data_IF_026497458001
#
_entry.id   IF_026497458001
#
_cell.length_a   1.000
_cell.length_b   1.000
_cell.length_c   1.000
_cell.angle_alpha   90.00
_cell.angle_beta   90.00
_cell.angle_gamma   90.00
#
_symmetry.space_group_name_H-M   'P 1'
#
loop_
_entity.id
_entity.type
_entity.pdbx_description
1 polymer ?
#
# COMPACT_ATOMS: atom_id res chain seq x y z
N UNK A 1 7.04 70.27 -60.05
CA UNK A 1 8.20 69.48 -59.64
C UNK A 1 8.48 68.89 -58.34
N UNK A 2 7.70 67.36 -58.44
CA UNK A 2 8.27 66.92 -56.51
C UNK A 2 9.77 66.68 -56.21
N UNK A 3 10.08 67.07 -55.66
CA UNK A 3 11.31 67.25 -54.97
C UNK A 3 11.56 65.50 -54.21
N UNK A 4 11.85 64.96 -55.51
CA UNK A 4 12.54 63.58 -54.57
C UNK A 4 13.19 63.60 -53.59
N UNK A 5 14.26 64.18 -53.30
CA UNK A 5 14.83 64.11 -51.85
C UNK A 5 13.65 64.48 -50.93
N UNK A 6 12.78 65.23 -50.53
CA UNK A 6 11.98 65.35 -49.19
C UNK A 6 11.23 63.90 -49.58
N UNK A 7 10.79 63.19 -50.27
CA UNK A 7 10.30 61.48 -50.58
C UNK A 7 11.52 60.80 -50.20
N UNK A 8 12.69 60.87 -50.28
CA UNK A 8 13.75 59.74 -49.36
C UNK A 8 13.88 60.08 -48.37
N UNK A 9 14.06 61.42 -48.09
CA UNK A 9 13.95 61.31 -46.37
C UNK A 9 12.90 61.07 -45.73
N UNK A 10 11.89 61.08 -45.77
CA UNK A 10 10.41 60.82 -45.46
C UNK A 10 10.78 59.85 -45.07
N UNK A 11 11.04 58.54 -46.80
CA UNK A 11 11.34 57.11 -46.61
C UNK A 11 11.84 56.42 -45.80
N UNK A 12 12.98 57.15 -46.03
CA UNK A 12 14.23 56.69 -44.69
C UNK A 12 13.89 56.85 -43.57
N UNK A 13 13.35 58.42 -42.92
CA UNK A 13 12.76 58.86 -41.28
C UNK A 13 11.46 57.96 -40.85
N UNK A 14 10.75 57.24 -42.14
CA UNK A 14 9.84 56.02 -41.21
C UNK A 14 10.14 54.31 -41.28
N UNK A 15 11.06 54.32 -42.23
CA UNK A 15 12.21 53.31 -41.88
C UNK A 15 12.95 53.29 -40.72
N UNK A 16 13.61 54.15 -40.32
CA UNK A 16 14.26 54.09 -38.95
C UNK A 16 13.21 54.37 -37.50
N UNK A 17 12.30 54.53 -38.41
CA UNK A 17 11.12 55.07 -36.89
C UNK A 17 10.43 53.62 -36.81
N UNK A 18 10.23 52.99 -37.57
CA UNK A 18 9.97 51.71 -38.04
C UNK A 18 10.76 50.40 -37.13
N UNK A 19 12.07 50.64 -37.62
CA UNK A 19 13.22 49.94 -37.34
C UNK A 19 13.24 50.10 -35.66
N UNK A 20 13.43 51.32 -34.83
CA UNK A 20 13.71 51.33 -33.77
C UNK A 20 12.50 51.31 -33.02
N UNK A 21 11.11 51.32 -33.45
CA UNK A 21 10.07 50.72 -32.78
C UNK A 21 9.86 49.26 -32.54
N UNK A 22 10.50 48.30 -33.78
CA UNK A 22 10.61 46.70 -33.66
C UNK A 22 11.65 46.19 -32.72
N UNK A 23 12.75 46.83 -32.71
CA UNK A 23 13.59 46.91 -31.56
C UNK A 23 13.48 47.09 -30.31
N UNK A 24 12.33 48.45 -30.11
CA UNK A 24 11.98 48.22 -28.95
C UNK A 24 10.90 47.55 -28.24
N UNK A 25 9.96 47.45 -29.38
CA UNK A 25 9.09 46.11 -29.15
C UNK A 25 9.78 45.04 -28.87
N UNK A 26 10.55 44.53 -29.75
CA UNK A 26 10.78 43.16 -29.75
C UNK A 26 11.65 42.93 -28.16
N UNK A 27 12.37 44.14 -27.75
CA UNK A 27 13.23 43.91 -26.44
C UNK A 27 12.63 43.63 -25.21
N UNK A 28 11.17 44.71 -25.29
CA UNK A 28 10.27 44.30 -24.21
C UNK A 28 9.41 43.15 -24.49
N UNK A 29 9.37 42.44 -25.58
CA UNK A 29 8.59 41.40 -25.82
C UNK A 29 9.07 39.95 -25.07
N UNK A 30 10.23 40.06 -25.65
CA UNK A 30 11.52 39.04 -25.17
C UNK A 30 11.47 39.04 -23.76
N UNK A 31 11.78 40.06 -23.11
CA UNK A 31 12.19 40.18 -21.64
C UNK A 31 10.70 39.91 -20.84
N UNK A 32 9.18 40.13 -21.60
CA UNK A 32 8.65 39.86 -20.58
C UNK A 32 8.15 38.24 -21.12
N UNK A 33 8.04 37.70 -21.77
CA UNK A 33 8.26 36.08 -22.46
C UNK A 33 9.56 35.37 -21.16
N UNK A 34 10.18 35.78 -21.10
CA UNK A 34 11.86 35.13 -21.10
C UNK A 34 10.68 35.55 -19.15
N UNK A 35 10.39 36.92 -18.49
CA UNK A 35 9.91 36.60 -17.25
C UNK A 35 9.17 35.20 -16.89
N UNK A 36 7.92 35.46 -17.96
CA UNK A 36 6.82 34.50 -17.66
C UNK A 36 6.73 32.89 -17.91
N UNK A 37 8.03 33.11 -18.93
CA UNK A 37 9.02 31.54 -19.03
C UNK A 37 9.57 30.92 -17.46
N UNK A 38 10.15 31.64 -17.07
CA UNK A 38 10.96 31.61 -16.08
C UNK A 38 10.00 31.80 -14.55
N UNK A 39 8.63 32.56 -14.79
CA UNK A 39 7.90 31.58 -13.58
C UNK A 39 7.55 30.99 -13.39
N UNK A 40 6.70 30.41 -14.91
CA UNK A 40 6.19 28.65 -15.16
C UNK A 40 6.98 28.03 -14.69
N UNK A 41 8.14 27.66 -15.06
CA UNK A 41 9.55 27.31 -15.01
C UNK A 41 9.74 26.87 -13.45
N UNK A 42 9.55 27.91 -12.42
CA UNK A 42 9.80 28.08 -11.16
C UNK A 42 8.45 27.52 -10.35
N UNK A 43 7.01 27.72 -10.95
CA UNK A 43 5.88 27.23 -10.57
C UNK A 43 6.10 26.04 -11.16
N UNK A 44 6.65 25.15 -11.48
CA UNK A 44 6.76 23.44 -12.14
C UNK A 44 7.13 23.36 -11.16
N UNK A 45 8.96 23.60 -11.06
CA UNK A 45 9.42 23.23 -9.99
C UNK A 45 9.43 23.29 -9.01
N UNK A 46 8.65 24.21 -8.48
CA UNK A 46 7.53 24.22 -6.89
C UNK A 46 6.70 23.47 -6.95
N UNK A 47 5.92 22.97 -7.72
CA UNK A 47 4.71 21.64 -7.79
C UNK A 47 5.42 20.21 -7.32
N UNK A 48 6.62 20.49 -8.78
CA UNK A 48 6.77 19.10 -8.36
C UNK A 48 7.71 19.24 -7.03
N UNK A 49 9.11 19.83 -6.45
CA UNK A 49 9.08 19.77 -5.23
C UNK A 49 7.93 19.71 -3.83
N UNK A 50 6.98 20.53 -4.08
CA UNK A 50 5.81 20.36 -3.66
C UNK A 50 5.09 18.41 -3.20
N UNK A 51 4.88 17.85 -4.71
CA UNK A 51 4.27 16.63 -4.56
C UNK A 51 5.22 15.69 -4.17
N UNK A 52 5.99 15.57 -4.42
CA UNK A 52 8.09 14.63 -4.01
C UNK A 52 7.20 15.08 -2.38
N UNK A 53 7.67 15.64 -2.18
CA UNK A 53 7.36 16.06 -0.21
C UNK A 53 6.30 15.50 0.11
N UNK A 54 5.15 15.35 -0.49
CA UNK A 54 3.79 15.19 -0.22
C UNK A 54 3.80 13.45 -0.34
N UNK A 55 4.13 13.12 -1.68
CA UNK A 55 4.71 11.45 -1.67
C UNK A 55 5.11 11.07 -0.59
N UNK A 56 6.63 11.45 -0.23
CA UNK A 56 7.52 11.36 0.83
C UNK A 56 6.88 11.30 2.05
N UNK A 57 6.14 11.86 2.58
CA UNK A 57 5.23 12.30 3.76
C UNK A 57 4.28 10.51 3.59
N UNK A 58 3.48 10.71 2.49
CA UNK A 58 2.65 9.72 2.62
C UNK A 58 3.43 8.35 2.90
N UNK A 59 4.21 8.09 2.13
CA UNK A 59 5.55 7.38 2.29
C UNK A 59 5.67 6.57 3.68
N UNK A 60 6.28 7.75 4.46
CA UNK A 60 6.46 7.61 6.07
C UNK A 60 5.51 7.30 7.04
N UNK A 61 4.34 7.84 6.04
CA UNK A 61 3.08 7.48 6.91
C UNK A 61 2.45 6.15 6.71
N UNK A 62 3.10 5.24 6.20
CA UNK A 62 2.37 4.02 5.69
C UNK A 62 3.35 2.74 5.97
N UNK A 63 4.45 3.25 5.98
CA UNK A 63 5.81 2.24 6.25
C UNK A 63 5.52 1.68 7.23
N UNK A 64 5.30 2.22 8.51
CA UNK A 64 5.39 1.83 9.99
C UNK A 64 4.22 1.08 10.36
N UNK A 65 2.88 1.37 9.93
CA UNK A 65 1.79 0.58 9.92
C UNK A 65 1.94 -0.76 9.23
N UNK A 66 2.69 -0.78 8.02
CA UNK A 66 2.81 -1.66 6.79
C UNK A 66 3.92 -2.97 7.78
N UNK A 67 4.73 -2.40 8.27
CA UNK A 67 5.74 -3.10 8.66
C UNK A 67 5.14 -3.99 10.47
N UNK A 68 4.11 -3.31 10.98
CA UNK A 68 3.38 -4.00 11.49
C UNK A 68 2.68 -4.68 11.69
N UNK A 69 1.81 -4.64 10.38
CA UNK A 69 1.01 -5.60 9.58
C UNK A 69 1.86 -6.88 9.58
N UNK A 70 3.20 -6.55 8.92
CA UNK A 70 3.75 -7.79 8.50
C UNK A 70 4.44 -8.85 9.65
N UNK A 71 4.73 -7.59 11.10
CA UNK A 71 5.33 -8.41 12.17
C UNK A 71 4.08 -9.17 12.55
N UNK A 72 2.69 -8.63 12.88
CA UNK A 72 1.64 -9.21 13.29
C UNK A 72 1.05 -10.57 12.82
N UNK A 73 1.59 -10.25 11.31
CA UNK A 73 0.89 -11.56 10.26
C UNK A 73 2.19 -12.76 10.60
N UNK A 74 3.32 -12.13 10.58
CA UNK A 74 4.29 -13.50 10.79
C UNK A 74 4.18 -14.28 12.42
N UNK A 75 3.93 -13.23 13.79
CA UNK A 75 3.16 -14.02 14.87
C UNK A 75 2.31 -14.86 14.99
N UNK A 76 1.24 -14.39 14.22
CA UNK A 76 -0.07 -15.49 13.64
C UNK A 76 0.34 -16.29 13.47
N UNK A 77 0.95 -16.39 12.07
CA UNK A 77 1.60 -17.51 11.42
C UNK A 77 2.19 -18.90 12.15
N UNK A 78 3.58 -17.89 12.86
CA UNK A 78 4.12 -18.84 13.96
C UNK A 78 3.01 -19.24 14.82
N UNK A 79 2.39 -18.88 15.69
CA UNK A 79 1.48 -19.55 16.69
C UNK A 79 0.27 -20.21 15.70
N UNK A 80 -0.38 -20.40 14.81
CA UNK A 80 -0.87 -21.30 14.02
C UNK A 80 -0.54 -22.38 13.51
N UNK A 81 1.27 -22.49 12.92
CA UNK A 81 1.69 -23.50 12.76
C UNK A 81 2.05 -24.32 14.21
N UNK A 82 2.44 -23.30 15.24
CA UNK A 82 2.72 -24.57 16.23
C UNK A 82 1.25 -25.53 16.91
N UNK A 83 0.04 -24.50 16.61
CA UNK A 83 -0.82 -25.39 17.00
C UNK A 83 -1.60 -26.55 15.78
N UNK A 84 -0.78 -25.97 14.20
CA UNK A 84 -1.50 -27.39 13.25
C UNK A 84 -0.20 -28.70 13.56
N UNK A 85 1.03 -28.14 14.08
CA UNK A 85 1.97 -29.10 14.20
C UNK A 85 1.49 -30.02 15.26
N UNK A 86 1.31 -29.75 16.47
CA UNK A 86 0.91 -30.05 17.89
C UNK A 86 -0.30 -30.12 18.15
N UNK A 87 -1.60 -31.06 17.83
CA UNK A 87 -2.89 -31.13 18.11
C UNK A 87 -3.09 -31.35 19.40
N UNK A 88 -2.31 -31.59 19.64
CA UNK A 88 -2.44 -31.79 21.45
C UNK A 88 -2.38 -30.20 22.59
N UNK A 89 -1.56 -29.53 21.40
CA UNK A 89 -1.73 -28.12 21.92
C UNK A 89 -2.77 -27.06 21.82
N UNK A 90 -4.05 -27.67 20.85
CA UNK A 90 -5.17 -27.32 20.16
C UNK A 90 -6.03 -27.20 21.72
N UNK A 91 -5.60 -27.27 23.38
CA UNK A 91 -6.57 -27.31 23.98
C UNK A 91 -5.98 -26.13 24.84
N UNK A 92 -4.50 -25.59 24.44
CA UNK A 92 -3.85 -24.12 24.80
C UNK A 92 -4.36 -23.29 24.97
N UNK A 93 -5.35 -23.04 26.31
CA UNK A 93 -5.93 -21.48 26.06
C UNK A 93 -5.28 -20.10 25.87
N UNK A 94 -3.68 -20.53 26.09
CA UNK A 94 -2.73 -19.11 26.28
C UNK A 94 -2.54 -19.00 24.71
N UNK A 95 -2.14 -19.76 23.58
CA UNK A 95 -1.72 -19.56 22.54
C UNK A 95 -3.02 -18.85 21.57
N UNK A 96 -3.73 -20.03 21.67
CA UNK A 96 -4.90 -19.05 20.88
C UNK A 96 -5.52 -18.13 21.74
N UNK A 97 -5.33 -17.36 22.74
CA UNK A 97 -5.48 -16.11 23.03
C UNK A 97 -4.54 -15.06 22.51
N UNK A 98 -2.69 -15.97 22.46
CA UNK A 98 -2.21 -14.62 21.80
C UNK A 98 -2.52 -14.72 20.67
N UNK A 99 -2.78 -15.94 19.99
CA UNK A 99 -3.83 -15.67 18.17
C UNK A 99 -4.53 -14.64 17.83
N UNK A 100 -5.93 -14.54 18.98
CA UNK A 100 -6.67 -13.71 18.70
C UNK A 100 -6.48 -12.13 19.44
N UNK A 101 -5.04 -12.13 20.27
CA UNK A 101 -4.53 -10.80 20.28
C UNK A 101 -3.90 -10.29 18.93
N UNK A 102 -3.38 -11.34 18.35
CA UNK A 102 -2.46 -10.74 17.30
C UNK A 102 -3.59 -10.21 15.78
N UNK A 103 -4.94 -11.50 15.65
CA UNK A 103 -6.09 -11.01 14.98
C UNK A 103 -6.47 -9.68 15.08
N UNK A 104 -6.65 -9.18 16.56
CA UNK A 104 -7.87 -8.03 16.96
C UNK A 104 -6.46 -7.10 16.31
N UNK A 105 -5.06 -7.01 17.07
CA UNK A 105 -4.34 -5.69 16.99
C UNK A 105 -4.38 -5.80 14.77
N UNK A 106 -4.38 -6.79 14.13
CA UNK A 106 -4.15 -7.16 12.90
C UNK A 106 -5.21 -6.18 12.35
N UNK A 107 -6.31 -6.33 12.84
CA UNK A 107 -7.80 -5.76 12.51
C UNK A 107 -7.52 -4.13 12.53
N UNK A 108 -7.16 -3.74 13.82
CA UNK A 108 -6.81 -2.62 14.09
C UNK A 108 -5.70 -1.89 13.59
N UNK A 109 -4.86 -2.11 12.82
CA UNK A 109 -3.68 -1.78 12.43
C UNK A 109 -4.55 -1.54 11.00
N UNK A 110 -5.30 -2.67 10.05
CA UNK A 110 -5.90 -2.55 8.74
C UNK A 110 -6.69 -1.05 8.68
N UNK A 111 -7.73 -1.27 9.57
CA UNK A 111 -8.25 0.38 9.96
C UNK A 111 -7.61 1.79 9.89
N UNK A 112 -6.24 1.23 10.66
CA UNK A 112 -5.33 2.77 10.04
C UNK A 112 -4.51 3.29 9.27
N UNK A 113 -4.87 1.92 8.45
CA UNK A 113 -3.70 2.06 7.20
C UNK A 113 -5.22 2.34 5.99
N UNK A 114 -6.01 2.42 6.06
CA UNK A 114 -7.07 2.12 5.09
C UNK A 114 -6.97 3.03 3.75
N UNK A 115 -6.75 4.09 4.94
CA UNK A 115 -6.98 5.62 3.79
C UNK A 115 -6.03 5.82 3.26
N UNK A 116 -4.11 5.32 3.30
CA UNK A 116 -3.13 5.94 3.58
C UNK A 116 -2.53 4.58 1.89
N UNK A 117 -3.21 3.48 1.81
CA UNK A 117 -2.73 2.59 0.92
C UNK A 117 -3.55 2.63 -0.41
N UNK A 118 -3.16 1.79 -1.83
CA UNK A 118 -3.79 1.82 -2.56
C UNK A 118 -5.24 0.60 -2.35
N UNK A 119 -6.13 0.31 -2.87
CA UNK A 119 -7.34 -0.41 -2.60
C UNK A 119 -7.10 -1.55 -3.15
N UNK A 120 -6.14 -1.93 -3.75
CA UNK A 120 -5.79 -3.42 -4.40
C UNK A 120 -4.26 -3.92 -3.34
N UNK A 121 -3.62 -3.24 -2.78
CA UNK A 121 -3.06 -3.25 -1.73
C UNK A 121 -3.74 -3.97 -0.75
N UNK A 122 -4.57 -2.87 -0.08
CA UNK A 122 -5.37 -3.20 0.71
C UNK A 122 -6.43 -3.94 0.92
N UNK A 123 -6.48 -4.69 -0.23
CA UNK A 123 -7.63 -5.74 -0.26
C UNK A 123 -6.69 -7.12 0.08
N UNK A 124 -5.44 -6.94 -0.92
CA UNK A 124 -4.39 -8.13 -0.67
C UNK A 124 -4.54 -8.76 0.77
N UNK A 125 -3.67 -7.46 1.61
CA UNK A 125 -3.81 -7.74 3.09
C UNK A 125 -4.57 -7.96 3.60
N UNK A 126 -5.59 -7.06 3.51
CA UNK A 126 -7.22 -7.92 4.02
C UNK A 126 -7.82 -9.55 3.86
N UNK A 127 -7.26 -9.89 3.29
CA UNK A 127 -6.98 -11.35 2.65
C UNK A 127 -6.75 -12.15 3.97
N UNK A 128 -5.32 -11.39 4.39
CA UNK A 128 -4.70 -12.27 5.40
C UNK A 128 -6.16 -12.24 6.88
N UNK A 129 -6.58 -11.22 6.75
CA UNK A 129 -7.30 -11.13 8.17
C UNK A 129 -8.38 -12.29 7.91
N UNK A 130 -8.87 -12.61 6.73
CA UNK A 130 -9.97 -13.97 6.84
C UNK A 130 -9.75 -15.05 6.85
N UNK A 131 -8.04 -15.31 6.66
CA UNK A 131 -7.26 -16.62 6.72
C UNK A 131 -7.64 -16.41 8.48
N UNK A 132 -6.50 -15.32 8.66
CA UNK A 132 -6.43 -15.89 10.65
C UNK A 132 -7.83 -16.23 11.06
N UNK A 133 -9.15 -15.43 10.90
CA UNK A 133 -10.49 -15.68 11.51
C UNK A 133 -10.70 -16.92 11.07
N UNK A 134 -10.84 -17.93 9.81
CA UNK A 134 -11.00 -18.87 9.64
C UNK A 134 -10.02 -20.29 10.23
N UNK A 135 -8.65 -19.69 10.63
CA UNK A 135 -7.97 -20.66 11.14
C UNK A 135 -8.20 -21.02 12.49
N UNK A 136 -8.74 -19.19 13.25
CA UNK A 136 -9.57 -19.72 14.76
C UNK A 136 -10.60 -20.12 14.55
N UNK A 137 -11.33 -20.06 13.69
CA UNK A 137 -13.08 -21.13 14.26
C UNK A 137 -12.17 -22.25 13.83
N UNK A 138 -11.66 -22.68 12.99
CA UNK A 138 -11.59 -24.09 12.82
C UNK A 138 -10.51 -24.64 14.04
N UNK A 139 -9.90 -23.98 14.86
CA UNK A 139 -8.87 -24.36 16.15
C UNK A 139 -10.25 -24.75 17.14
N UNK A 140 -10.89 -23.31 17.49
CA UNK A 140 -12.21 -23.46 18.34
C UNK A 140 -12.91 -24.39 18.32
N UNK A 141 -13.74 -24.82 16.63
CA UNK A 141 -14.51 -26.00 16.43
C UNK A 141 -13.58 -26.95 16.61
N UNK A 142 -12.14 -27.61 16.40
CA UNK A 142 -11.76 -28.64 17.05
C UNK A 142 -11.43 -28.83 18.21
N UNK A 143 -11.05 -27.83 19.12
CA UNK A 143 -10.85 -27.74 20.34
C UNK A 143 -12.32 -28.04 21.28
N UNK A 144 -13.76 -27.58 20.85
CA UNK A 144 -15.30 -28.17 20.82
C UNK A 144 -15.43 -29.30 20.91
N UNK A 145 -15.15 -30.01 19.28
CA UNK A 145 -14.98 -31.70 19.12
C UNK A 145 -14.15 -32.38 19.78
N UNK A 146 -13.31 -32.29 20.63
CA UNK A 146 -12.37 -33.11 21.46
C UNK A 146 -12.96 -33.07 22.45
N UNK A 147 -13.40 -31.88 23.50
CA UNK A 147 -14.22 -32.23 24.81
C UNK A 147 -15.45 -32.96 24.67
N UNK A 148 -16.07 -33.06 23.57
CA UNK A 148 -17.86 -33.42 22.89
C UNK A 148 -17.01 -35.21 22.89
N UNK A 149 -16.09 -35.39 22.17
CA UNK A 149 -15.69 -36.45 22.24
C UNK A 149 -14.99 -37.27 23.37
N UNK A 150 -14.75 -36.60 24.26
CA UNK A 150 -13.83 -37.30 25.56
C UNK A 150 -15.46 -36.93 26.83
N UNK A 151 -16.18 -36.32 26.51
CA UNK A 151 -17.40 -36.28 27.08
C UNK A 151 -18.73 -37.16 26.55
N UNK A 152 -18.59 -38.16 25.78
CA UNK A 152 -19.96 -38.92 24.70
C UNK A 152 -18.75 -40.43 24.72
N UNK A 153 -19.62 -41.62 24.71
CA UNK A 153 -19.07 -42.71 24.50
C UNK A 153 -19.26 -42.70 23.52
N UNK A 154 -18.41 -42.53 22.54
CA UNK A 154 -17.94 -42.95 21.19
C UNK A 154 -16.99 -44.18 21.12
N UNK A 155 -17.31 -45.57 20.33
CA UNK A 155 -16.36 -46.23 20.01
C UNK A 155 -14.53 -45.81 19.63
N UNK A 156 -14.01 -46.27 19.61
CA UNK A 156 -12.48 -45.95 20.19
C UNK A 156 -12.40 -45.35 18.34
N UNK A 157 -12.97 -46.48 17.42
CA UNK A 157 -12.94 -46.40 15.85
C UNK A 157 -13.49 -44.77 15.65
N UNK A 158 -14.52 -44.40 16.49
CA UNK A 158 -15.68 -43.00 15.34
C UNK A 158 -14.61 -42.30 16.06
N UNK A 159 -14.23 -42.02 17.69
CA UNK A 159 -13.75 -41.25 18.17
C UNK A 159 -12.35 -40.89 17.49
N UNK A 160 -11.66 -41.98 17.02
CA UNK A 160 -10.52 -41.35 16.17
C UNK A 160 -10.55 -40.97 14.89
N UNK A 161 -11.81 -41.30 13.84
CA UNK A 161 -12.37 -40.52 12.93
C UNK A 161 -12.40 -39.08 12.66
N UNK A 162 -13.38 -38.65 14.01
CA UNK A 162 -13.15 -37.55 14.50
C UNK A 162 -12.37 -36.30 14.39
N UNK A 163 -11.80 -37.19 15.38
CA UNK A 163 -9.96 -36.07 15.70
C UNK A 163 -9.16 -36.26 14.34
N UNK A 164 -9.07 -37.61 13.58
CA UNK A 164 -8.41 -36.95 12.57
C UNK A 164 -8.91 -36.10 11.96
N UNK A 165 -10.26 -36.15 11.07
CA UNK A 165 -10.79 -35.33 10.61
C UNK A 165 -10.41 -34.14 11.12
N UNK A 166 -11.29 -33.24 12.42
CA UNK A 166 -10.42 -31.91 12.97
C UNK A 166 -9.32 -31.78 12.92
N UNK A 167 -7.71 -32.43 13.08
CA UNK A 167 -6.64 -32.85 12.73
C UNK A 167 -6.26 -31.42 11.29
N UNK A 168 -6.60 -32.65 10.32
CA UNK A 168 -6.70 -32.57 9.27
C UNK A 168 -7.39 -30.77 8.39
N UNK A 169 -8.67 -30.64 8.88
CA UNK A 169 -9.22 -29.53 9.31
C UNK A 169 -8.13 -27.89 9.54
N UNK A 170 -7.68 -28.15 10.57
CA UNK A 170 -6.99 -27.43 11.18
C UNK A 170 -5.58 -26.82 10.42
N UNK A 171 -4.94 -27.88 9.88
CA UNK A 171 -4.06 -28.08 8.62
C UNK A 171 -4.32 -27.49 7.36
N UNK A 172 -5.28 -27.85 6.97
CA UNK A 172 -5.82 -27.27 5.50
C UNK A 172 -6.11 -25.50 6.08
N UNK A 173 -6.45 -25.14 6.66
CA UNK A 173 -6.49 -24.09 7.62
C UNK A 173 -5.44 -23.26 7.61
N UNK A 174 -4.15 -23.72 8.08
CA UNK A 174 -3.23 -23.30 8.56
C UNK A 174 -2.22 -22.91 7.10
N UNK A 175 -2.35 -23.86 6.03
CA UNK A 175 -1.33 -23.89 4.93
C UNK A 175 -2.40 -23.06 3.76
N UNK A 176 -3.52 -22.66 3.92
CA UNK A 176 -4.25 -21.64 3.22
C UNK A 176 -3.73 -19.91 4.30
N UNK A 177 -3.48 -19.93 5.39
CA UNK A 177 -3.10 -18.56 6.41
C UNK A 177 -1.28 -18.75 5.56
N UNK A 178 -0.47 -19.61 6.00
CA UNK A 178 0.62 -19.88 5.40
C UNK A 178 0.72 -19.39 3.97
N UNK A 179 0.07 -19.53 3.41
CA UNK A 179 -0.19 -18.88 1.77
C UNK A 179 -0.26 -17.41 2.11
N UNK A 180 -1.51 -17.14 2.43
CA UNK A 180 -1.43 -15.70 2.92
C UNK A 180 -0.75 -14.79 3.00
N UNK A 181 -0.18 -15.36 4.09
CA UNK A 181 0.68 -14.62 4.72
C UNK A 181 1.84 -14.48 3.19
N UNK A 182 2.48 -15.38 2.82
CA UNK A 182 3.25 -14.93 2.26
C UNK A 182 2.75 -13.98 0.50
N UNK A 183 1.47 -14.44 0.05
CA UNK A 183 1.21 -13.20 -0.85
C UNK A 183 0.97 -12.05 -0.35
N UNK A 184 0.56 -12.05 0.86
CA UNK A 184 0.43 -10.38 1.64
C UNK A 184 1.80 -9.65 1.55
N UNK A 185 3.23 -10.37 2.12
CA UNK A 185 4.44 -10.10 2.13
C UNK A 185 4.89 -9.72 0.84
N UNK A 186 4.76 -10.52 -0.04
CA UNK A 186 5.08 -10.05 -1.72
C UNK A 186 4.22 -8.66 -1.98
N UNK A 187 2.99 -8.79 -2.04
CA UNK A 187 2.42 -6.84 -2.07
C UNK A 187 3.00 -6.25 -0.99
N UNK A 188 3.20 -6.14 0.24
CA UNK A 188 3.65 -5.07 0.79
C UNK A 188 4.85 -4.77 0.56
N UNK A 189 5.93 -5.96 0.12
CA UNK A 189 7.34 -5.52 -0.25
C UNK A 189 7.12 -4.89 -2.01
N UNK A 190 6.41 -5.39 -2.74
CA UNK A 190 6.12 -4.74 -4.01
C UNK A 190 5.94 -3.38 -4.51
N UNK A 191 4.49 -2.90 -2.93
CA UNK A 191 4.16 -1.32 -2.84
C UNK A 191 5.68 -0.92 -2.38
N UNK A 192 6.47 -1.40 -1.78
CA UNK A 192 7.31 -0.85 -0.99
C UNK A 192 8.88 -0.39 -1.79
N UNK A 193 8.51 -1.15 -3.04
CA UNK A 193 9.46 -0.64 -4.02
C UNK A 193 9.50 0.85 -4.79
N UNK A 194 10.69 0.86 -4.31
CA UNK A 194 10.70 2.50 -5.17
C UNK A 194 10.38 2.27 -6.65
N UNK A 195 10.08 3.14 -7.31
CA UNK A 195 9.62 3.13 -8.75
C UNK A 195 10.76 2.81 -9.15
N UNK A 196 11.05 1.61 -10.11
CA UNK A 196 12.45 1.32 -10.68
C UNK A 196 12.37 2.12 -11.69
N UNK A 197 13.66 2.93 -11.79
CA UNK A 197 14.32 4.10 -12.96
C UNK A 197 13.11 4.42 -14.28
N UNK A 198 12.64 5.52 -14.73
CA UNK A 198 12.25 5.81 -15.76
C UNK A 198 12.74 6.75 -15.94
#
# INVERSE_FOLDING_TARGET
MIQWDTVLVAIGGTAAVAAGSAFFAKGIFDRVLDSRLKRIEDQIKQSQAERIRREAKIFDQTLEPLRTIVSLGYRARNAARDLAENPEISDDKRLIGQLRVFHDSYVETLFEIRALIPQEVFRDIHQLRHKLSHFLNAVEEGRETLRATRKEQFTPARRNEILEASREHIVYTYEALDTGYSAMLDVVQSHLRPPSDI
#
